data_IF_429068948441
#
_entry.id   IF_429068948441
#
_cell.length_a   1.000
_cell.length_b   1.000
_cell.length_c   1.000
_cell.angle_alpha   90.00
_cell.angle_beta   90.00
_cell.angle_gamma   90.00
#
_symmetry.space_group_name_H-M   'P 1'
#
loop_
_entity.id
_entity.type
_entity.pdbx_description
1 polymer ?
#
# COMPACT_ATOMS: atom_id res chain seq x y z
N UNK A 1 -27.17 3.86 4.52
CA UNK A 1 -26.79 3.26 3.13
C UNK A 1 -25.34 3.07 3.07
N UNK A 2 -25.19 1.40 2.33
CA UNK A 2 -24.33 0.24 2.42
C UNK A 2 -23.36 1.61 1.49
N UNK A 3 -22.48 1.70 2.19
CA UNK A 3 -21.20 2.20 1.06
C UNK A 3 -19.95 0.94 0.92
N UNK A 4 -20.24 0.24 -0.12
CA UNK A 4 -19.39 -0.96 0.16
C UNK A 4 -18.12 -0.13 -0.24
N UNK A 5 -17.19 -0.53 1.09
CA UNK A 5 -15.89 0.12 1.10
C UNK A 5 -15.20 -0.48 0.25
N UNK A 6 -14.73 0.28 -0.59
CA UNK A 6 -13.99 0.43 -1.81
C UNK A 6 -12.84 0.39 -1.95
N UNK A 7 -12.33 -0.97 -2.41
CA UNK A 7 -10.50 -1.52 -2.40
C UNK A 7 -9.81 -1.54 -3.44
N UNK A 8 -8.28 -1.23 -3.33
CA UNK A 8 -7.02 -0.95 -4.03
C UNK A 8 -6.36 -1.73 -4.28
N UNK A 9 -5.59 -2.63 -4.98
CA UNK A 9 -4.12 -3.49 -5.10
C UNK A 9 -3.40 -2.72 -5.31
N UNK A 10 -2.17 -2.55 -4.71
CA UNK A 10 -0.36 -2.30 -5.20
C UNK A 10 0.02 -3.17 -5.37
N UNK A 11 0.65 -3.68 -6.24
CA UNK A 11 1.89 -5.25 -6.41
C UNK A 11 3.39 -4.57 -6.27
N UNK A 12 3.92 -5.51 -5.54
CA UNK A 12 4.92 -5.45 -5.09
C UNK A 12 5.24 -6.63 -6.30
N UNK A 13 6.74 -5.99 -7.74
CA UNK A 13 6.77 -7.19 -8.29
C UNK A 13 8.09 -7.33 -8.81
N UNK A 14 8.68 -8.31 -9.02
CA UNK A 14 10.38 -8.45 -9.64
C UNK A 14 9.70 -8.77 -10.93
N UNK A 15 10.68 -7.80 -11.90
CA UNK A 15 11.13 -8.29 -13.49
C UNK A 15 12.92 -7.95 -13.83
N UNK A 16 13.08 -9.43 -13.65
CA UNK A 16 14.46 -9.26 -14.18
C UNK A 16 15.44 -8.90 -13.28
N UNK A 17 15.07 -9.45 -11.96
CA UNK A 17 15.94 -9.01 -10.91
C UNK A 17 15.37 -7.32 -10.43
N UNK A 18 14.90 -6.52 -11.20
CA UNK A 18 14.17 -5.14 -10.82
C UNK A 18 13.04 -5.60 -9.89
N UNK A 19 12.72 -4.65 -8.92
CA UNK A 19 11.78 -4.25 -7.98
C UNK A 19 11.07 -3.11 -7.72
N UNK A 20 9.33 -3.22 -8.11
CA UNK A 20 9.08 -2.13 -8.15
C UNK A 20 7.45 -2.62 -7.14
N UNK A 21 6.75 -1.60 -7.55
CA UNK A 21 5.20 -1.00 -7.10
C UNK A 21 4.78 -1.16 -8.38
N UNK A 22 3.29 -1.67 -8.50
CA UNK A 22 2.35 -1.55 -9.54
C UNK A 22 1.33 -1.37 -9.31
N UNK A 23 0.18 -0.24 -9.78
CA UNK A 23 -1.54 -0.73 -9.82
C UNK A 23 -1.94 -1.38 -10.78
N UNK A 24 -1.16 -1.86 -11.71
CA UNK A 24 -2.08 -2.63 -12.87
C UNK A 24 -0.92 -3.30 -13.21
N UNK A 25 -0.60 -4.96 -13.15
CA UNK A 25 0.34 -5.65 -13.77
C UNK A 25 0.44 -5.87 -14.74
N UNK A 26 -1.10 -5.76 -15.65
CA UNK A 26 -1.48 -6.15 -17.13
C UNK A 26 -0.64 -5.29 -18.01
N UNK A 27 -0.45 -3.99 -17.36
CA UNK A 27 0.75 -3.15 -17.85
C UNK A 27 1.97 -3.48 -18.33
N UNK A 28 2.55 -4.38 -17.52
CA UNK A 28 3.88 -4.63 -17.75
C UNK A 28 3.96 -6.43 -17.58
N UNK A 29 4.42 -6.53 -18.61
CA UNK A 29 4.40 -8.59 -19.52
C UNK A 29 5.75 -8.59 -18.66
N UNK A 30 5.82 -10.02 -17.52
CA UNK A 30 6.68 -10.70 -17.31
C UNK A 30 7.06 -10.98 -15.95
N UNK A 31 6.27 -9.50 -15.24
CA UNK A 31 6.44 -9.34 -13.61
C UNK A 31 5.76 -10.75 -13.04
N UNK A 32 6.52 -10.78 -11.82
CA UNK A 32 6.05 -11.81 -11.06
C UNK A 32 5.52 -11.09 -9.79
N UNK A 33 4.80 -11.64 -9.39
CA UNK A 33 3.87 -10.72 -8.03
C UNK A 33 4.80 -11.22 -6.78
N UNK A 34 5.29 -10.59 -5.83
CA UNK A 34 5.84 -10.64 -4.53
C UNK A 34 5.01 -10.72 -3.53
N UNK A 35 4.09 -9.70 -3.37
CA UNK A 35 3.62 -9.27 -2.55
C UNK A 35 2.21 -8.47 -2.92
N UNK A 36 0.88 -8.22 -2.73
CA UNK A 36 0.00 -7.41 -3.04
C UNK A 36 -0.72 -6.88 -1.74
N UNK A 37 -0.52 -5.64 -1.82
CA UNK A 37 -0.80 -4.51 -1.08
C UNK A 37 -2.04 -3.71 -1.11
N UNK A 38 -3.03 -4.17 -0.05
CA UNK A 38 -4.75 -3.92 -0.03
C UNK A 38 -4.46 -2.83 0.59
N UNK A 39 -4.95 -1.49 -0.22
CA UNK A 39 -5.34 0.08 0.27
C UNK A 39 -6.78 0.14 0.05
N UNK A 40 -7.51 1.13 1.37
CA UNK A 40 -8.52 1.67 1.32
C UNK A 40 -8.67 2.84 0.15
N UNK A 41 -9.53 2.84 -0.70
CA UNK A 41 -10.19 3.71 -1.84
C UNK A 41 -10.27 5.21 -1.57
N UNK A 42 -10.61 5.23 -0.12
CA UNK A 42 -11.60 5.99 0.17
C UNK A 42 -10.87 6.72 1.56
N UNK A 43 -10.61 7.88 2.06
CA UNK A 43 -10.34 8.63 3.20
C UNK A 43 -11.13 8.26 4.52
N UNK A 44 -10.98 7.80 5.43
CA UNK A 44 -11.65 7.86 6.54
C UNK A 44 -11.82 8.91 7.81
N UNK A 45 -13.30 9.40 8.04
CA UNK A 45 -12.88 10.80 8.75
C UNK A 45 -12.69 10.36 10.39
N UNK A 46 -12.64 8.95 10.61
CA UNK A 46 -12.19 9.02 12.19
C UNK A 46 -10.75 8.93 12.54
N UNK A 47 -9.96 8.71 11.24
CA UNK A 47 -8.69 8.57 11.12
C UNK A 47 -7.85 9.48 9.65
N UNK A 48 -6.84 9.57 10.93
CA UNK A 48 -5.60 10.53 10.14
C UNK A 48 -5.13 9.76 8.58
N UNK A 49 -5.61 9.85 7.29
CA UNK A 49 -5.69 9.68 5.55
C UNK A 49 -4.47 9.73 5.24
N UNK A 50 -3.63 9.05 4.54
CA UNK A 50 -2.30 9.76 3.73
C UNK A 50 -2.41 9.20 2.40
N UNK A 51 -2.54 9.46 1.36
CA UNK A 51 -2.59 9.62 0.07
C UNK A 51 -1.66 9.10 -0.42
N UNK A 52 -1.97 7.83 -1.22
CA UNK A 52 -0.48 7.27 -2.06
C UNK A 52 -0.36 7.41 -3.46
N UNK A 53 0.95 8.33 -3.44
CA UNK A 53 1.14 8.48 -4.86
C UNK A 53 2.37 7.67 -5.79
N UNK A 54 2.67 7.06 -7.00
CA UNK A 54 3.27 6.57 -8.00
C UNK A 54 3.85 7.52 -9.01
N UNK A 55 5.57 7.84 -9.17
CA UNK A 55 5.85 8.33 -9.87
C UNK A 55 6.37 7.48 -10.90
N UNK A 56 6.16 7.40 -12.36
CA UNK A 56 5.94 6.88 -13.13
C UNK A 56 7.30 6.06 -13.43
N UNK A 57 8.53 6.88 -13.55
CA UNK A 57 9.67 6.64 -14.07
C UNK A 57 10.44 5.58 -12.93
N UNK A 58 9.95 5.71 -11.93
CA UNK A 58 10.56 5.29 -10.77
C UNK A 58 9.60 3.93 -10.15
N UNK A 59 8.57 3.79 -10.38
CA UNK A 59 7.37 2.84 -9.93
C UNK A 59 7.45 2.64 -8.62
N UNK A 60 7.48 3.96 -7.35
CA UNK A 60 8.09 3.81 -6.04
C UNK A 60 6.68 4.24 -5.45
N UNK A 61 6.19 4.37 -4.39
CA UNK A 61 5.11 4.89 -3.59
C UNK A 61 5.37 5.79 -2.83
N UNK A 62 4.92 6.96 -2.87
CA UNK A 62 5.14 7.76 -1.89
C UNK A 62 3.81 8.22 -0.95
N UNK A 63 4.06 8.92 -0.01
CA UNK A 63 3.04 9.26 0.70
C UNK A 63 2.74 10.74 1.31
N UNK A 64 1.47 10.79 1.56
CA UNK A 64 1.15 11.84 1.76
C UNK A 64 1.30 13.22 0.75
N UNK A 65 0.37 14.46 1.25
CA UNK A 65 -0.24 15.41 0.23
C UNK A 65 0.92 16.00 -0.67
N UNK A 66 1.93 16.79 -0.08
CA UNK A 66 3.31 17.30 -0.70
C UNK A 66 3.58 16.66 -2.52
N UNK A 67 2.87 15.02 -2.57
CA UNK A 67 3.07 14.63 -3.74
C UNK A 67 2.00 14.82 -4.81
N UNK A 68 0.82 15.64 -4.45
CA UNK A 68 -0.29 16.22 -5.34
C UNK A 68 0.52 17.12 -5.85
N UNK A 69 1.19 16.60 -6.83
CA UNK A 69 2.15 17.88 -8.07
C UNK A 69 2.73 16.84 -9.53
N UNK A 70 3.04 17.74 -10.28
CA UNK A 70 3.13 17.32 -11.49
C UNK A 70 3.99 15.86 -11.59
N UNK A 71 3.56 15.12 -12.43
CA UNK A 71 5.00 13.61 -12.14
C UNK A 71 4.76 12.83 -11.49
N UNK A 72 3.86 13.28 -10.30
CA UNK A 72 3.22 12.43 -9.30
C UNK A 72 1.56 11.62 -9.90
N UNK A 73 1.05 10.64 -9.41
CA UNK A 73 -0.10 10.16 -9.87
C UNK A 73 -0.58 9.69 -8.73
N UNK A 74 -2.23 10.57 -8.30
CA UNK A 74 -2.60 9.67 -6.68
C UNK A 74 -3.37 8.12 -7.35
N UNK A 75 -2.77 6.92 -7.02
CA UNK A 75 -3.21 5.76 -6.89
C UNK A 75 -4.58 5.24 -6.47
N UNK A 76 -5.67 6.34 -5.92
CA UNK A 76 -7.00 6.38 -5.12
C UNK A 76 -6.55 5.15 -4.22
N UNK A 77 -5.59 5.30 -3.50
CA UNK A 77 -5.33 4.79 -2.11
C UNK A 77 -4.84 5.46 -1.15
N UNK A 78 -5.47 5.36 0.33
CA UNK A 78 -5.40 5.74 1.32
C UNK A 78 -4.42 4.44 2.29
N UNK A 79 -3.45 5.55 3.15
CA UNK A 79 -3.00 4.53 4.07
C UNK A 79 -3.24 5.35 5.19
N UNK A 80 -2.72 5.07 6.47
CA UNK A 80 -3.30 5.80 7.55
C UNK A 80 -1.66 5.55 9.28
N UNK A 81 -1.96 6.82 9.43
CA UNK A 81 -0.86 7.22 10.52
C UNK A 81 -0.83 6.39 11.56
N UNK A 82 -2.09 5.31 12.28
CA UNK A 82 -1.70 4.60 13.65
C UNK A 82 -2.67 4.18 12.61
N UNK A 83 -3.41 2.52 13.68
CA UNK A 83 -4.13 1.29 13.82
C UNK A 83 -5.66 2.11 13.94
N UNK A 84 -6.29 1.73 13.04
CA UNK A 84 -7.78 2.51 13.10
C UNK A 84 -8.95 1.32 13.11
N UNK A 85 -9.53 1.37 13.71
CA UNK A 85 -11.00 -0.22 13.80
C UNK A 85 -12.17 1.09 13.39
N UNK A 86 -12.95 -0.18 12.28
CA UNK A 86 -14.15 0.25 11.78
C UNK A 86 -14.95 -0.01 11.54
N UNK A 87 -16.29 0.48 11.50
CA UNK A 87 -17.80 -0.21 11.23
C UNK A 87 -18.14 -0.16 10.23
N UNK A 88 -17.50 -0.71 9.20
CA UNK A 88 -18.77 -0.49 7.32
C UNK A 88 -17.18 -0.39 6.62
N UNK A 89 -16.32 0.29 6.81
CA UNK A 89 -15.36 1.52 5.90
C UNK A 89 -14.09 0.62 6.24
N UNK A 90 -13.31 0.38 5.39
CA UNK A 90 -12.08 -0.69 5.18
C UNK A 90 -10.99 0.61 5.31
N UNK A 91 -10.04 0.17 6.74
CA UNK A 91 -9.25 0.96 7.45
C UNK A 91 -8.13 -0.36 7.75
N UNK A 92 -6.77 0.84 8.33
CA UNK A 92 -5.27 0.75 8.33
C UNK A 92 -5.12 0.00 9.74
N UNK A 93 -5.39 -1.36 9.29
CA UNK A 93 -5.21 -2.69 10.18
C UNK A 93 -3.43 -2.90 10.49
N UNK A 94 -3.21 -3.08 9.08
CA UNK A 94 -1.59 -4.08 9.07
C UNK A 94 -0.60 -2.56 8.92
N UNK A 95 0.55 -2.80 9.44
CA UNK A 95 1.96 -2.11 9.68
C UNK A 95 2.35 -1.66 8.58
N UNK A 96 2.92 -0.63 7.23
CA UNK A 96 4.09 -1.21 6.70
C UNK A 96 5.11 0.39 7.10
N UNK A 97 6.31 -0.23 6.68
CA UNK A 97 7.96 0.86 6.98
C UNK A 97 8.16 0.97 5.54
N UNK A 98 8.69 1.97 5.36
CA UNK A 98 9.92 1.69 4.19
C UNK A 98 11.40 1.21 4.86
N UNK A 99 12.10 0.43 3.91
CA UNK A 99 13.24 0.43 4.30
C UNK A 99 13.99 0.23 2.53
N UNK A 100 15.41 0.47 2.42
CA UNK A 100 16.35 0.68 1.32
C UNK A 100 16.77 -0.67 1.57
N UNK A 101 16.58 -1.79 0.18
CA UNK A 101 17.67 -2.79 0.55
C UNK A 101 18.42 -2.62 -0.95
N UNK A 102 20.15 -2.34 -0.72
CA UNK A 102 20.65 -1.60 -1.95
C UNK A 102 20.07 -0.64 -2.40
N UNK A 103 19.37 -0.77 -3.79
CA UNK A 103 18.91 0.82 -4.57
C UNK A 103 17.26 0.28 -4.39
N UNK A 104 16.82 -0.56 -3.64
CA UNK A 104 15.15 -1.08 -4.46
C UNK A 104 14.27 -0.49 -2.88
N UNK A 105 13.21 0.05 -3.06
CA UNK A 105 12.48 0.73 -2.07
C UNK A 105 11.46 -0.21 -1.85
N UNK A 106 11.27 -0.66 -0.20
CA UNK A 106 10.60 -1.54 -0.05
C UNK A 106 9.73 -1.38 1.31
N UNK A 107 8.77 -1.75 1.06
CA UNK A 107 7.01 -1.53 2.02
C UNK A 107 7.07 -2.58 2.57
N UNK A 108 6.73 -2.83 4.43
CA UNK A 108 6.34 -4.32 4.95
C UNK A 108 6.79 -3.70 6.16
N UNK A 109 5.88 -4.94 7.31
CA UNK A 109 5.96 -4.80 8.77
C UNK A 109 7.18 -5.30 8.89
N UNK A 110 8.35 -4.11 9.24
CA UNK A 110 9.86 -4.47 9.43
C UNK A 110 10.22 -3.88 11.38
N UNK A 111 10.80 -4.24 11.66
CA UNK A 111 11.15 -3.40 13.30
C UNK A 111 12.46 -2.03 12.80
N UNK A 112 11.34 -1.35 13.43
CA UNK A 112 12.39 0.00 13.29
C UNK A 112 13.60 0.34 12.70
N UNK A 113 14.33 0.49 11.67
CA UNK A 113 15.99 0.30 11.26
C UNK A 113 16.17 1.58 11.60
N UNK A 114 15.58 2.79 11.19
CA UNK A 114 16.17 4.18 11.67
C UNK A 114 14.72 4.93 12.05
N UNK A 115 14.58 6.35 12.67
CA UNK A 115 13.85 7.12 13.16
C UNK A 115 13.28 7.78 12.04
N UNK A 116 13.47 7.87 11.08
CA UNK A 116 12.71 8.60 9.70
C UNK A 116 11.49 7.00 8.85
N UNK A 117 11.61 6.50 9.84
CA UNK A 117 10.68 5.33 9.05
C UNK A 117 9.30 5.19 10.20
N UNK A 118 8.36 6.35 10.10
CA UNK A 118 7.26 5.99 10.11
C UNK A 118 6.19 4.75 9.78
N UNK A 119 5.46 4.12 11.13
CA UNK A 119 4.54 3.15 10.63
C UNK A 119 3.64 3.98 9.64
N UNK A 120 3.56 3.56 8.77
CA UNK A 120 2.18 3.61 8.12
C UNK A 120 1.08 2.09 7.87
N UNK A 121 0.09 2.44 8.10
CA UNK A 121 -1.22 1.25 8.20
C UNK A 121 -2.41 1.19 6.71
N UNK A 122 -1.78 0.14 5.95
CA UNK A 122 -2.83 -0.43 5.25
C UNK A 122 -3.70 -1.53 5.76
N UNK A 123 -4.81 -1.20 4.73
CA UNK A 123 -5.76 -2.32 5.37
C UNK A 123 -5.54 -3.84 5.35
N UNK A 124 -4.49 -4.20 4.53
CA UNK A 124 -3.56 -5.06 4.48
C UNK A 124 -2.87 -6.24 3.42
N UNK A 125 -2.50 -7.29 3.34
CA UNK A 125 -1.58 -7.82 2.46
C UNK A 125 -2.03 -9.00 2.05
N UNK A 126 -1.47 -9.65 0.74
CA UNK A 126 -1.42 -10.70 0.35
C UNK A 126 -0.35 -11.31 -0.42
N UNK A 127 0.28 -12.57 -0.01
CA UNK A 127 1.63 -13.32 -1.13
C UNK A 127 0.86 -13.85 -1.91
N UNK A 128 1.66 -14.09 -2.86
CA UNK A 128 1.55 -14.39 -4.50
C UNK A 128 1.13 -16.01 -4.22
N UNK A 129 1.47 -16.65 -3.25
CA UNK A 129 0.51 -17.91 -2.70
C UNK A 129 -0.98 -17.90 -2.29
N UNK A 130 -1.51 -16.56 -2.42
CA UNK A 130 -2.33 -16.25 -1.93
C UNK A 130 -2.67 -16.64 -0.75
N UNK A 131 -1.88 -16.98 0.33
CA UNK A 131 -1.72 -17.01 1.83
C UNK A 131 -1.91 -15.63 2.09
N UNK A 132 -2.69 -14.92 3.23
CA UNK A 132 -3.08 -14.16 3.87
C UNK A 132 -2.19 -14.28 4.91
N UNK A 133 -1.80 -13.00 4.99
CA UNK A 133 -0.93 -12.59 6.79
C UNK A 133 -1.52 -12.67 7.43
N UNK A 134 -1.59 -12.67 8.94
CA UNK A 134 -1.97 -12.48 10.30
C UNK A 134 -2.37 -11.47 10.19
N UNK A 135 -3.64 -11.01 10.17
CA UNK A 135 -4.81 -9.54 10.05
C UNK A 135 -5.27 -9.16 9.10
N UNK A 136 -5.63 -10.31 8.19
CA UNK A 136 -7.03 -9.73 7.12
C UNK A 136 -7.91 -10.90 7.68
N UNK A 137 -8.78 -10.18 8.64
CA UNK A 137 -10.14 -10.57 9.03
C UNK A 137 -10.64 -11.02 7.59
N UNK A 138 -11.05 -11.90 7.07
CA UNK A 138 -11.92 -12.60 6.61
C UNK A 138 -12.91 -11.50 6.00
N UNK A 139 -13.26 -10.28 6.39
CA UNK A 139 -14.59 -9.69 6.97
C UNK A 139 -14.50 -8.53 5.60
N UNK A 140 -15.06 -8.87 4.67
CA UNK A 140 -16.23 -7.87 4.35
C UNK A 140 -15.86 -6.48 4.71
N UNK A 141 -14.77 -5.63 4.29
CA UNK A 141 -15.39 -4.88 3.86
C UNK A 141 -15.42 -4.92 2.35
#
# INVERSE_FOLDING_TARGET
MNTTASLTIIDWVVLSGSRFYVNNISKIPGCVIDTRYVFAMEPNPECVSVPVFQRASQHRLYFGDVYNVTGYTFLHAYAFTHRCACEGICCGSWPIRERIIGTAYHYGNYAASTDKNQALYIVGWLRSDNSTGDGMSKTNC
#
